data_IF_964838121960
#
_entry.id   IF_964838121960
#
_cell.length_a   1.000
_cell.length_b   1.000
_cell.length_c   1.000
_cell.angle_alpha   90.00
_cell.angle_beta   90.00
_cell.angle_gamma   90.00
#
_symmetry.space_group_name_H-M   'P 1'
#
loop_
_entity.id
_entity.type
_entity.pdbx_description
1 polymer ?
#
# COMPACT_ATOMS: atom_id res chain seq x y z
N UNK A 1 6.90 -1.23 19.02
CA UNK A 1 6.20 -1.95 18.62
C UNK A 1 6.12 -3.55 18.49
N UNK A 2 5.24 -4.72 19.10
CA UNK A 2 5.46 -5.79 18.66
C UNK A 2 5.50 -6.35 17.36
N UNK A 3 5.72 -7.08 16.58
CA UNK A 3 5.66 -6.91 15.19
C UNK A 3 5.36 -8.53 15.66
N UNK A 4 3.62 -9.12 15.23
CA UNK A 4 3.38 -10.34 15.19
C UNK A 4 3.42 -11.06 14.11
N UNK A 5 4.92 -11.47 13.98
CA UNK A 5 5.23 -12.37 12.91
C UNK A 5 4.59 -13.67 12.94
N UNK A 6 4.33 -14.21 11.92
CA UNK A 6 3.59 -15.73 11.95
C UNK A 6 4.50 -16.15 10.20
N UNK A 7 5.00 -17.64 10.72
CA UNK A 7 5.57 -18.09 9.08
C UNK A 7 3.97 -17.99 9.10
N UNK A 8 4.67 -18.18 7.28
CA UNK A 8 3.18 -18.57 6.39
C UNK A 8 4.07 -19.63 5.14
N UNK A 9 2.97 -19.99 4.86
CA UNK A 9 3.88 -21.30 3.41
C UNK A 9 2.87 -21.62 2.44
N UNK A 10 3.24 -20.90 1.37
CA UNK A 10 2.19 -20.44 0.22
C UNK A 10 2.82 -20.62 -0.57
N UNK A 11 2.16 -21.39 -2.10
CA UNK A 11 2.71 -21.53 -3.42
C UNK A 11 2.37 -20.29 -3.93
N UNK A 12 3.44 -19.47 -4.55
CA UNK A 12 3.64 -18.14 -5.04
C UNK A 12 3.81 -18.46 -6.57
N UNK A 13 3.80 -17.34 -7.13
CA UNK A 13 4.62 -17.23 -8.98
C UNK A 13 5.77 -16.88 -8.91
N UNK A 14 6.69 -17.26 -8.89
CA UNK A 14 8.19 -17.10 -9.27
C UNK A 14 8.46 -15.58 -9.51
N UNK A 15 7.68 -15.67 -11.05
CA UNK A 15 7.73 -14.69 -12.04
C UNK A 15 6.88 -12.82 -11.16
N UNK A 16 5.94 -13.19 -10.42
CA UNK A 16 5.53 -12.35 -9.73
C UNK A 16 6.43 -11.64 -8.71
N UNK A 17 6.86 -12.37 -8.08
CA UNK A 17 7.54 -12.12 -7.08
C UNK A 17 8.88 -11.53 -7.45
N UNK A 18 9.54 -12.13 -8.27
CA UNK A 18 10.49 -11.05 -9.04
C UNK A 18 10.47 -9.93 -9.68
N UNK A 19 9.40 -9.70 -10.73
CA UNK A 19 8.78 -8.39 -10.57
C UNK A 19 8.69 -7.18 -9.70
N UNK A 20 8.13 -7.82 -8.60
CA UNK A 20 7.69 -6.96 -7.05
C UNK A 20 8.80 -7.00 -6.52
N UNK A 21 10.42 -7.50 -6.49
CA UNK A 21 11.78 -7.16 -5.89
C UNK A 21 11.75 -6.41 -6.95
N UNK A 22 12.14 -6.13 -8.11
CA UNK A 22 12.47 -5.26 -9.52
C UNK A 22 11.92 -3.92 -9.00
N UNK A 23 10.31 -4.11 -8.86
CA UNK A 23 9.80 -2.80 -8.75
C UNK A 23 10.07 -2.19 -7.46
N UNK A 24 10.35 -2.85 -6.49
CA UNK A 24 10.69 -2.28 -5.35
C UNK A 24 11.60 -2.30 -4.98
N UNK A 25 13.04 -2.60 -5.29
CA UNK A 25 13.76 -2.35 -5.31
C UNK A 25 14.75 -3.27 -3.79
N UNK A 26 13.84 -4.24 -3.60
CA UNK A 26 14.39 -5.15 -3.07
C UNK A 26 15.17 -6.86 -2.89
N UNK A 27 15.69 -7.06 -1.77
CA UNK A 27 16.48 -7.94 -2.55
C UNK A 27 16.37 -9.47 -2.22
N UNK A 28 14.77 -9.51 -1.22
CA UNK A 28 14.14 -10.36 -0.87
C UNK A 28 12.66 -10.63 -0.95
N UNK A 29 11.86 -11.99 -1.27
CA UNK A 29 11.10 -12.60 -1.26
C UNK A 29 10.39 -11.71 -0.11
N UNK A 30 10.28 -12.14 1.35
CA UNK A 30 9.99 -11.87 2.53
C UNK A 30 9.79 -9.91 2.59
N UNK A 31 10.51 -8.80 2.06
CA UNK A 31 10.98 -7.75 2.05
C UNK A 31 9.82 -7.21 1.33
N UNK A 32 9.73 -8.04 -0.20
CA UNK A 32 9.08 -7.73 -1.40
C UNK A 32 7.59 -7.71 -1.12
N UNK A 33 6.86 -9.06 -0.28
CA UNK A 33 5.51 -8.91 0.59
C UNK A 33 4.92 -8.47 1.41
N UNK A 34 5.82 -8.18 2.23
CA UNK A 34 5.94 -6.77 3.19
C UNK A 34 5.53 -5.49 2.79
N UNK A 35 6.26 -5.03 1.90
CA UNK A 35 6.48 -4.09 1.32
C UNK A 35 5.10 -3.97 0.45
N UNK A 36 4.78 -4.80 -0.40
CA UNK A 36 3.50 -4.38 -1.02
C UNK A 36 2.58 -4.60 -0.39
N UNK A 37 2.67 -5.13 0.56
CA UNK A 37 1.35 -5.06 1.39
C UNK A 37 1.03 -3.77 2.23
N UNK A 38 2.03 -2.98 3.16
CA UNK A 38 2.43 -1.84 3.16
C UNK A 38 1.68 -0.71 2.43
N UNK A 39 2.11 -1.25 1.02
CA UNK A 39 1.71 -0.51 0.09
C UNK A 39 -0.09 -0.26 -0.56
N UNK A 40 -0.62 -1.63 -0.29
CA UNK A 40 -1.69 -1.66 -0.27
C UNK A 40 -2.32 -1.06 1.02
N UNK A 41 -2.04 -1.34 2.38
CA UNK A 41 -2.78 -0.35 2.99
C UNK A 41 -2.54 1.07 3.02
N UNK A 42 -1.90 1.61 2.28
CA UNK A 42 -0.95 2.95 2.06
C UNK A 42 -1.99 3.70 1.00
N UNK A 43 -2.44 2.91 0.05
CA UNK A 43 -3.05 3.28 -1.16
C UNK A 43 -4.60 3.20 -0.66
N UNK A 44 -4.49 2.56 0.01
CA UNK A 44 -6.57 3.06 0.83
C UNK A 44 -6.23 3.71 1.64
N UNK A 45 -5.41 4.09 2.59
CA UNK A 45 -5.52 5.27 3.23
C UNK A 45 -5.68 7.05 2.25
N UNK A 46 -4.32 6.77 1.35
CA UNK A 46 -4.40 8.02 0.54
C UNK A 46 -5.63 8.32 -0.07
N UNK A 47 -6.63 7.07 -0.55
CA UNK A 47 -7.54 7.21 -1.88
C UNK A 47 -8.55 7.93 -0.12
N UNK A 48 -8.88 7.44 1.02
CA UNK A 48 -9.88 7.80 1.75
C UNK A 48 -9.58 9.63 2.20
N UNK A 49 -8.02 9.86 2.24
CA UNK A 49 -7.51 10.87 2.40
C UNK A 49 -7.36 12.04 1.24
N UNK A 50 -8.19 11.48 0.36
CA UNK A 50 -8.24 12.89 -1.09
C UNK A 50 -9.87 12.71 -0.73
N UNK A 51 -10.34 11.60 -0.82
CA UNK A 51 -12.42 11.93 -0.32
C UNK A 51 -12.52 12.79 0.26
N UNK A 52 -11.90 12.58 1.28
CA UNK A 52 -12.27 13.65 2.84
C UNK A 52 -11.93 15.05 1.78
N UNK A 53 -10.79 15.77 1.63
CA UNK A 53 -10.28 16.60 0.93
C UNK A 53 -11.77 17.40 0.13
N UNK A 54 -11.49 16.49 -1.17
CA UNK A 54 -13.07 15.96 -2.24
C UNK A 54 -14.29 17.46 -1.51
N UNK A 55 -14.12 16.65 -0.41
CA UNK A 55 -15.73 17.34 0.68
C UNK A 55 -15.77 18.56 0.98
N UNK A 56 -15.09 18.98 1.25
CA UNK A 56 -14.13 20.43 1.59
C UNK A 56 -14.39 21.69 1.09
N UNK A 57 -13.65 21.14 -0.03
CA UNK A 57 -13.96 22.25 -1.36
C UNK A 57 -14.81 22.42 -2.15
N UNK A 58 -15.78 22.21 -1.76
CA UNK A 58 -17.19 22.17 -2.63
C UNK A 58 -18.30 23.76 -1.31
N UNK A 59 -17.58 23.68 -0.26
CA UNK A 59 -18.17 24.82 1.12
C UNK A 59 -17.82 25.96 0.96
N UNK A 60 -16.99 26.78 0.09
CA UNK A 60 -16.62 27.90 0.10
C UNK A 60 -16.72 28.54 -1.09
N UNK A 61 -17.34 28.56 -2.34
CA UNK A 61 -17.61 29.32 -3.67
C UNK A 61 -19.10 29.68 -3.66
N UNK A 62 -19.72 30.76 -2.86
CA UNK A 62 -20.98 31.53 -2.60
C UNK A 62 -20.93 32.35 -1.87
N UNK A 63 -21.38 33.62 -2.54
CA UNK A 63 -21.60 35.32 -1.93
C UNK A 63 -20.05 35.68 -1.67
N UNK A 64 -20.10 36.60 -3.07
CA UNK A 64 -19.89 37.87 -2.97
C UNK A 64 -20.67 38.27 -3.87
#
# INVERSE_FOLDING_TARGET
MQSNIRRKNFYLNQAKLDRAQKILGVATATEAIDKALDLVAFQKEALQSLRKVKGKGKGHVTSL
#
